data_IF_840665615448
#
_entry.id   IF_840665615448
#
_cell.length_a   1.000
_cell.length_b   1.000
_cell.length_c   1.000
_cell.angle_alpha   90.00
_cell.angle_beta   90.00
_cell.angle_gamma   90.00
#
_symmetry.space_group_name_H-M   'P 1'
#
loop_
_entity.id
_entity.type
_entity.pdbx_description
1 polymer ?
#
# COMPACT_ATOMS: atom_id res chain seq x y z
N UNK A 1 0.04 -3.96 30.72
CA UNK A 1 -0.05 -1.85 30.58
C UNK A 1 -0.01 -1.66 29.22
N UNK A 2 -1.72 -1.60 29.28
CA UNK A 2 -2.89 -1.22 27.72
C UNK A 2 -1.98 -0.10 27.02
N UNK A 3 -1.00 -0.46 26.24
CA UNK A 3 -1.17 0.72 25.16
C UNK A 3 -2.08 0.57 23.80
N UNK A 4 -3.07 0.66 24.64
CA UNK A 4 -4.26 1.14 23.17
C UNK A 4 -3.91 3.17 22.60
N UNK A 5 -2.71 2.98 22.29
CA UNK A 5 -2.27 4.07 21.13
C UNK A 5 -2.96 4.25 20.52
N UNK A 6 -4.25 5.22 20.56
CA UNK A 6 -5.36 5.67 19.15
C UNK A 6 -4.06 6.36 18.31
N UNK A 7 -3.71 5.67 17.27
CA UNK A 7 -2.88 6.60 16.44
C UNK A 7 -3.77 7.75 16.06
N UNK A 8 -3.23 8.87 16.10
CA UNK A 8 -4.91 10.30 15.42
C UNK A 8 -5.07 9.66 14.03
N UNK A 9 -6.58 9.33 13.83
CA UNK A 9 -7.12 8.65 13.03
C UNK A 9 -6.94 9.97 12.64
N UNK A 10 -6.25 10.00 10.87
CA UNK A 10 -6.89 10.89 10.16
C UNK A 10 -8.19 11.29 10.08
N UNK A 11 -8.19 12.43 9.62
CA UNK A 11 -9.71 13.59 10.05
C UNK A 11 -10.35 12.91 8.46
N UNK A 12 -11.47 12.67 9.06
CA UNK A 12 -12.71 12.48 7.98
C UNK A 12 -13.08 13.52 6.57
N UNK A 13 -12.43 14.75 7.25
CA UNK A 13 -12.39 15.77 6.76
C UNK A 13 -11.76 15.45 4.83
N UNK A 14 -10.74 14.62 4.98
CA UNK A 14 -10.03 14.58 3.46
C UNK A 14 -11.00 13.59 2.94
N UNK A 15 -11.60 12.86 3.39
CA UNK A 15 -12.59 11.73 2.43
C UNK A 15 -13.83 12.47 2.58
N UNK A 16 -14.86 13.38 3.11
CA UNK A 16 -15.80 14.27 2.75
C UNK A 16 -15.59 15.74 1.85
N UNK A 17 -13.86 15.64 1.78
CA UNK A 17 -14.16 16.87 0.46
C UNK A 17 -14.34 18.27 0.98
N UNK A 18 -13.57 18.41 2.53
CA UNK A 18 -14.00 20.02 2.62
C UNK A 18 -13.27 20.90 2.25
N UNK A 19 -13.41 22.28 2.37
CA UNK A 19 -13.55 23.23 1.44
C UNK A 19 -11.66 23.87 1.70
N UNK A 20 -11.51 23.34 2.78
CA UNK A 20 -10.31 23.84 3.65
C UNK A 20 -9.19 22.88 3.39
N UNK A 21 -9.55 22.22 2.57
CA UNK A 21 -8.14 21.51 2.25
C UNK A 21 -6.83 22.27 0.93
N UNK A 22 -5.88 22.50 1.65
CA UNK A 22 -4.84 23.16 0.70
C UNK A 22 -4.22 22.15 0.30
N UNK A 23 -4.03 22.46 -1.43
CA UNK A 23 -3.05 21.48 -1.96
C UNK A 23 -1.65 21.48 -1.80
N UNK A 24 -0.53 20.84 -1.89
CA UNK A 24 1.02 21.13 -1.80
C UNK A 24 1.09 19.65 -2.80
N UNK A 25 2.54 19.87 -2.44
CA UNK A 25 3.47 18.82 -3.69
C UNK A 25 4.75 18.42 -2.79
N UNK A 26 5.37 17.71 -2.69
CA UNK A 26 6.08 17.28 -1.69
C UNK A 26 7.71 16.55 -2.92
N UNK A 27 7.80 17.38 -4.00
CA UNK A 27 8.91 16.74 -5.34
C UNK A 27 8.23 15.82 -5.74
N UNK A 28 7.46 15.14 -5.31
CA UNK A 28 7.00 13.47 -6.23
C UNK A 28 5.72 13.35 -6.44
N UNK A 29 4.76 13.87 -5.13
CA UNK A 29 3.66 13.63 -5.38
C UNK A 29 2.65 14.69 -4.79
N UNK A 30 1.68 15.35 -5.28
CA UNK A 30 0.41 15.66 -4.72
C UNK A 30 -0.17 15.42 -3.43
N UNK A 31 -0.19 16.39 -2.87
CA UNK A 31 -0.99 15.48 -1.19
C UNK A 31 -1.88 17.17 -0.57
N UNK A 32 -3.00 17.04 0.32
CA UNK A 32 -4.00 17.60 0.78
C UNK A 32 -3.18 18.00 2.29
N UNK A 33 -3.66 19.13 2.82
CA UNK A 33 -3.58 19.39 4.44
C UNK A 33 -4.72 19.84 4.85
N UNK A 34 -4.68 19.40 6.26
CA UNK A 34 -5.91 19.80 6.73
C UNK A 34 -5.97 19.95 8.13
N UNK A 35 -6.23 20.71 8.85
CA UNK A 35 -5.57 20.84 10.62
C UNK A 35 -3.87 20.42 10.96
N UNK A 36 -3.01 20.56 9.89
CA UNK A 36 -1.63 20.36 9.93
C UNK A 36 -1.42 18.83 9.52
N UNK A 37 -2.88 17.88 9.27
CA UNK A 37 -2.42 16.78 8.83
C UNK A 37 -2.21 16.75 7.24
N UNK A 38 -1.54 15.84 7.14
CA UNK A 38 -1.07 15.76 5.29
C UNK A 38 -1.43 14.14 4.77
N UNK A 39 -2.61 14.27 3.74
CA UNK A 39 -2.84 13.61 2.50
C UNK A 39 -2.90 13.52 1.03
N UNK A 40 -2.04 11.75 0.75
CA UNK A 40 -1.93 12.08 -0.70
C UNK A 40 -3.08 11.93 -1.54
N UNK A 41 -3.07 13.40 -2.10
CA UNK A 41 -3.98 13.63 -3.48
C UNK A 41 -5.17 12.32 -3.87
N UNK A 42 -4.22 11.20 -4.15
CA UNK A 42 -4.48 10.11 -5.01
C UNK A 42 -5.33 9.25 -3.87
N UNK A 43 -4.83 8.79 -2.62
CA UNK A 43 -5.47 8.40 -1.58
C UNK A 43 -7.08 9.10 -1.28
N UNK A 44 -6.90 10.31 -0.74
CA UNK A 44 -8.20 11.15 -0.83
C UNK A 44 -9.51 11.04 -2.22
N UNK A 45 -8.72 11.00 -3.08
CA UNK A 45 -9.74 11.07 -4.16
C UNK A 45 -10.80 9.42 -4.41
N UNK A 46 -9.18 8.57 -4.14
CA UNK A 46 -9.86 7.13 -3.88
C UNK A 46 -10.95 6.97 -2.87
N UNK A 47 -10.73 7.79 -1.42
CA UNK A 47 -11.66 7.57 -0.36
C UNK A 47 -12.62 7.88 -0.45
N UNK A 48 -12.78 9.38 -1.41
CA UNK A 48 -14.10 10.31 -1.29
C UNK A 48 -14.61 9.62 -2.49
N UNK A 49 -13.73 8.85 -3.47
CA UNK A 49 -15.63 7.61 -4.30
C UNK A 49 -15.65 6.59 -3.18
N UNK A 50 -15.38 6.52 -2.45
CA UNK A 50 -15.76 5.41 -1.69
C UNK A 50 -16.89 5.82 -0.78
N UNK A 51 -16.68 6.66 -0.42
CA UNK A 51 -17.52 6.95 0.99
C UNK A 51 -18.66 7.98 -0.07
N UNK A 52 -18.99 8.30 -0.84
CA UNK A 52 -19.95 8.38 -1.96
C UNK A 52 -20.67 7.27 -3.10
N UNK A 53 -20.13 5.98 -2.51
CA UNK A 53 -20.69 5.29 -3.34
C UNK A 53 -21.47 4.36 -2.59
N UNK A 54 -22.26 3.91 -2.94
CA UNK A 54 -23.81 3.04 -2.40
C UNK A 54 -23.28 1.25 -2.43
N UNK A 55 -22.13 1.46 -1.33
CA UNK A 55 -22.08 -0.12 -1.16
C UNK A 55 -22.82 -0.94 -0.19
N UNK A 56 -24.19 -0.51 -0.10
CA UNK A 56 -25.04 -1.21 0.49
C UNK A 56 -25.42 -0.42 1.80
N UNK A 57 -25.47 0.93 1.56
CA UNK A 57 -25.62 1.92 3.24
C UNK A 57 -27.44 2.31 2.50
N UNK A 58 -28.22 1.95 1.65
CA UNK A 58 -29.28 2.09 1.00
C UNK A 58 -30.27 0.91 1.37
N UNK A 59 -30.99 1.16 2.40
CA UNK A 59 -32.00 0.59 2.65
C UNK A 59 -32.90 -0.87 2.59
N UNK A 60 -32.04 -1.55 3.47
CA UNK A 60 -33.12 -2.58 3.80
C UNK A 60 -33.07 -3.11 5.54
N UNK A 61 -33.76 -2.75 6.15
CA UNK A 61 -34.01 -3.11 7.90
C UNK A 61 -34.13 -4.66 8.10
N UNK A 62 -33.12 -5.25 8.00
CA UNK A 62 -32.95 -6.73 8.42
C UNK A 62 -33.83 -7.02 9.52
N UNK A 63 -34.52 -8.20 9.75
CA UNK A 63 -35.06 -8.21 11.05
C UNK A 63 -34.62 -9.07 12.15
N UNK A 64 -33.43 -8.99 11.75
CA UNK A 64 -32.29 -9.53 12.75
C UNK A 64 -31.56 -8.84 13.88
N UNK A 65 -31.69 -7.39 13.97
CA UNK A 65 -31.71 -6.47 15.01
C UNK A 65 -29.73 -5.92 14.39
N UNK A 66 -29.10 -6.63 13.71
CA UNK A 66 -27.63 -5.95 13.07
C UNK A 66 -28.10 -5.46 11.30
N UNK A 67 -28.18 -4.33 11.43
CA UNK A 67 -28.89 -3.50 10.33
C UNK A 67 -27.95 -3.72 9.23
N UNK A 68 -27.53 -4.28 8.03
CA UNK A 68 -26.91 -4.41 6.59
C UNK A 68 -26.56 -3.34 6.33
N UNK A 69 -26.71 -2.38 6.64
CA UNK A 69 -26.24 -0.92 6.96
C UNK A 69 -25.08 -0.62 7.70
N UNK A 70 -24.51 -2.02 8.80
CA UNK A 70 -23.99 -1.56 9.54
C UNK A 70 -22.19 -2.46 8.89
N UNK A 71 -22.62 -3.38 8.51
CA UNK A 71 -21.75 -3.98 8.11
C UNK A 71 -21.35 -3.42 6.50
N UNK A 72 -22.15 -2.85 5.89
CA UNK A 72 -21.54 -2.64 4.64
C UNK A 72 -20.91 -0.89 4.95
N UNK A 73 -21.12 -0.67 6.07
CA UNK A 73 -20.35 0.94 6.89
C UNK A 73 -19.17 0.24 7.61
N UNK A 74 -19.36 -0.82 8.23
CA UNK A 74 -17.94 -1.44 8.45
C UNK A 74 -16.30 -1.63 7.90
N UNK A 75 -17.22 -2.28 6.42
CA UNK A 75 -16.58 -3.07 5.57
C UNK A 75 -15.94 -1.56 4.79
N UNK A 76 -16.83 -0.19 4.44
CA UNK A 76 -16.16 0.91 4.16
C UNK A 76 -15.00 1.05 4.99
N UNK A 77 -15.29 1.16 6.54
CA UNK A 77 -14.40 1.58 6.95
C UNK A 77 -12.79 1.19 7.43
N UNK A 78 -13.55 -0.21 7.11
CA UNK A 78 -11.87 -1.01 7.25
C UNK A 78 -11.54 -0.15 5.99
N UNK A 79 -11.82 -0.53 4.43
CA UNK A 79 -11.33 -0.15 3.65
C UNK A 79 -10.68 1.49 3.82
N UNK A 80 -10.92 2.54 3.71
CA UNK A 80 -10.86 4.03 4.40
C UNK A 80 -9.72 3.62 5.80
N UNK A 81 -9.68 2.78 6.63
CA UNK A 81 -8.59 2.73 7.49
C UNK A 81 -7.34 2.08 6.95
N UNK A 82 -7.44 1.08 5.59
CA UNK A 82 -6.42 0.46 5.23
C UNK A 82 -5.87 2.09 4.04
N UNK A 83 -6.80 2.92 3.73
CA UNK A 83 -5.98 4.09 3.20
C UNK A 83 -5.13 4.77 3.64
N UNK A 84 -5.94 5.27 4.91
CA UNK A 84 -4.90 5.61 6.09
C UNK A 84 -3.61 5.89 6.40
N UNK A 85 -3.63 4.59 6.68
CA UNK A 85 -2.39 3.29 7.51
C UNK A 85 -1.66 3.63 5.87
N UNK A 86 -1.80 3.28 4.58
CA UNK A 86 -0.97 3.27 3.78
C UNK A 86 -0.21 4.78 3.25
N UNK A 87 -1.39 6.07 3.65
CA UNK A 87 -1.39 7.21 3.60
C UNK A 87 -0.26 7.42 4.69
N UNK A 88 -0.18 7.31 5.67
CA UNK A 88 0.67 7.23 7.22
C UNK A 88 1.83 7.20 6.56
N UNK A 89 1.86 5.58 6.23
CA UNK A 89 3.52 5.29 5.74
C UNK A 89 4.32 5.34 4.86
N UNK A 90 3.39 6.23 4.02
CA UNK A 90 4.14 6.78 2.66
C UNK A 90 4.82 7.94 3.44
N UNK A 91 3.94 9.28 4.31
CA UNK A 91 4.51 10.70 4.67
C UNK A 91 5.96 9.38 5.81
N UNK A 92 5.51 8.76 6.53
CA UNK A 92 7.07 8.05 7.85
C UNK A 92 8.45 7.30 6.42
N UNK A 93 8.15 7.00 5.72
CA UNK A 93 8.61 6.38 4.65
C UNK A 93 9.80 7.54 3.78
N UNK A 94 8.92 8.59 3.35
CA UNK A 94 9.47 10.06 2.96
C UNK A 94 10.74 10.53 3.84
N UNK A 95 10.12 10.83 5.27
CA UNK A 95 10.66 11.50 6.56
C UNK A 95 12.27 10.73 6.73
N UNK A 96 11.94 9.04 6.53
CA UNK A 96 12.85 8.42 6.62
C UNK A 96 14.18 8.02 5.65
N UNK A 97 13.53 8.12 4.28
CA UNK A 97 14.32 8.51 3.01
C UNK A 97 15.14 9.53 2.91
N UNK A 98 14.77 10.99 3.41
CA UNK A 98 15.05 12.14 4.10
C UNK A 98 16.55 12.07 5.13
N UNK A 99 16.09 11.51 6.13
CA UNK A 99 16.48 11.28 7.39
C UNK A 99 18.21 10.49 6.91
N UNK A 100 18.05 9.03 6.13
CA UNK A 100 18.81 8.68 5.66
C UNK A 100 19.44 9.48 4.45
N UNK A 101 18.98 10.50 3.43
CA UNK A 101 19.90 11.07 3.06
C UNK A 101 20.82 11.96 3.66
N UNK A 102 22.11 11.75 4.04
CA UNK A 102 22.93 12.76 4.62
C UNK A 102 23.69 11.99 5.40
N UNK A 103 23.26 10.69 5.73
CA UNK A 103 24.43 9.30 6.69
C UNK A 103 24.98 8.74 6.31
N UNK A 104 25.98 8.95 5.82
CA UNK A 104 27.17 7.90 5.19
C UNK A 104 27.79 7.06 6.47
N UNK A 105 26.55 5.59 6.74
CA UNK A 105 27.34 5.33 7.64
C UNK A 105 28.61 3.46 7.46
N UNK A 106 29.22 4.24 6.31
CA UNK A 106 30.10 3.59 5.80
C UNK A 106 30.86 2.91 6.64
N UNK A 107 31.13 3.56 7.36
CA UNK A 107 32.70 3.95 8.48
C UNK A 107 32.36 3.24 9.98
N UNK A 108 30.55 3.07 10.01
CA UNK A 108 30.41 2.58 11.26
C UNK A 108 29.39 0.64 10.67
N UNK A 109 29.96 -0.56 10.72
CA UNK A 109 29.16 -1.44 10.24
C UNK A 109 28.32 -1.88 11.24
N UNK A 110 28.01 -1.55 12.55
CA UNK A 110 27.13 -1.83 13.44
C UNK A 110 25.50 -0.87 13.12
N UNK A 111 26.34 0.35 12.98
CA UNK A 111 25.40 1.54 12.49
C UNK A 111 24.13 1.16 11.42
N UNK A 112 25.58 0.48 10.44
CA UNK A 112 24.60 0.08 9.11
C UNK A 112 24.16 -1.14 8.88
N UNK A 113 24.48 -2.14 9.51
CA UNK A 113 23.83 -3.28 10.01
C UNK A 113 22.54 -2.90 10.29
N UNK A 114 22.29 -1.95 11.54
CA UNK A 114 21.16 -1.57 12.30
C UNK A 114 20.05 -1.02 11.18
N UNK A 115 20.40 -0.30 10.46
CA UNK A 115 19.62 0.35 9.17
C UNK A 115 19.41 -0.54 8.48
N UNK A 116 19.72 -1.27 7.96
CA UNK A 116 19.51 -2.30 6.92
C UNK A 116 18.04 -3.09 7.51
N UNK A 117 18.77 -4.00 8.91
CA UNK A 117 17.31 -4.36 9.21
C UNK A 117 16.49 -3.77 9.42
N UNK A 118 16.23 -2.51 10.41
CA UNK A 118 14.97 -1.33 10.08
C UNK A 118 14.57 -1.18 8.49
N UNK A 119 15.21 -1.56 7.51
CA UNK A 119 14.47 -0.98 6.28
C UNK A 119 13.94 -2.42 5.72
N UNK A 120 14.41 -3.05 6.39
CA UNK A 120 13.95 -5.04 5.88
C UNK A 120 12.47 -4.92 6.76
N UNK A 121 12.45 -4.36 8.10
CA UNK A 121 11.26 -4.19 8.94
C UNK A 121 10.24 -3.50 7.99
N UNK A 122 10.55 -2.32 7.64
CA UNK A 122 9.87 -1.55 7.19
C UNK A 122 9.27 -2.20 6.04
N UNK A 123 10.37 -2.38 4.74
CA UNK A 123 9.72 -3.21 3.63
C UNK A 123 9.11 -4.67 4.09
N UNK A 124 9.23 -5.21 4.99
CA UNK A 124 8.25 -6.06 5.47
C UNK A 124 6.47 -5.86 5.80
N UNK A 125 6.75 -5.17 6.70
CA UNK A 125 5.51 -3.93 7.15
C UNK A 125 4.75 -3.58 5.83
N UNK A 126 5.12 -3.17 4.51
CA UNK A 126 4.32 -2.74 3.34
C UNK A 126 3.71 -3.90 2.84
N UNK A 127 4.22 -5.05 2.64
CA UNK A 127 3.56 -6.47 2.65
C UNK A 127 1.80 -6.31 3.17
N UNK A 128 1.91 -6.58 4.58
CA UNK A 128 1.28 -6.07 5.24
C UNK A 128 -0.27 -4.76 4.99
N UNK A 129 0.50 -3.82 5.23
CA UNK A 129 -0.12 -2.28 4.35
C UNK A 129 -0.70 -3.31 3.17
N UNK A 130 -0.21 -3.68 1.78
CA UNK A 130 -0.79 -4.32 0.50
C UNK A 130 -1.60 -5.85 1.09
N UNK A 131 -1.57 -6.20 1.89
CA UNK A 131 -2.41 -7.13 2.42
C UNK A 131 -4.03 -6.97 2.58
N UNK A 132 -3.28 -5.96 3.78
CA UNK A 132 -4.70 -5.30 4.95
C UNK A 132 -5.48 -4.90 3.52
N UNK A 133 -4.89 -3.38 2.53
CA UNK A 133 -6.19 -2.96 1.86
C UNK A 133 -6.25 -4.17 0.44
N UNK A 134 -5.85 -5.09 -0.04
CA UNK A 134 -6.24 -6.00 -0.71
C UNK A 134 -7.74 -6.76 -0.30
N UNK A 135 -7.53 -7.21 1.70
CA UNK A 135 -8.23 -7.96 2.14
C UNK A 135 -9.88 -6.91 2.07
N UNK A 136 -9.62 -5.51 2.33
CA UNK A 136 -10.68 -4.69 2.61
C UNK A 136 -10.76 -4.69 1.27
N UNK A 137 -10.64 -4.32 -0.10
CA UNK A 137 -11.13 -4.71 -1.25
C UNK A 137 -12.15 -5.69 -1.28
N UNK A 138 -11.51 -6.67 -1.33
CA UNK A 138 -12.67 -8.06 -1.44
C UNK A 138 -13.51 -7.99 -0.70
N UNK A 139 -13.65 -7.81 0.29
CA UNK A 139 -14.97 -7.78 1.60
C UNK A 139 -15.49 -6.78 1.43
N UNK A 140 -15.30 -5.54 0.81
CA UNK A 140 -16.31 -4.43 0.08
C UNK A 140 -17.23 -4.94 -1.05
N UNK A 141 -15.77 -5.41 -1.94
CA UNK A 141 -16.71 -6.20 -3.14
C UNK A 141 -18.06 -6.80 -2.98
N UNK A 142 -17.37 -8.17 -2.09
CA UNK A 142 -18.33 -9.07 -1.77
C UNK A 142 -19.78 -8.55 -1.15
N UNK A 143 -19.45 -7.44 -0.24
CA UNK A 143 -20.92 -7.06 -0.06
C UNK A 143 -21.45 -6.26 -0.98
N UNK A 144 -21.23 -5.45 -1.98
CA UNK A 144 -21.48 -4.59 -2.59
C UNK A 144 -22.25 -5.28 -3.94
N UNK A 145 -21.58 -6.52 -4.05
CA UNK A 145 -22.32 -7.11 -5.12
C UNK A 145 -22.94 -8.00 -4.48
N UNK A 146 -23.05 -8.48 -3.20
CA UNK A 146 -24.76 -9.30 -2.71
C UNK A 146 -25.72 -8.29 -2.39
N UNK A 147 -25.57 -7.03 -1.87
CA UNK A 147 -26.22 -5.58 -2.00
C UNK A 147 -26.93 -5.65 -3.66
N UNK A 148 -26.38 -5.58 -4.58
CA UNK A 148 -26.69 -5.63 -6.15
C UNK A 148 -27.28 -6.67 -6.45
N UNK A 149 -27.18 -7.53 -5.76
CA UNK A 149 -27.73 -9.18 -6.21
C UNK A 149 -29.16 -8.79 -5.73
N UNK A 150 -29.50 -8.53 -4.41
CA UNK A 150 -30.93 -8.24 -3.71
C UNK A 150 -31.79 -7.24 -4.21
N UNK A 151 -30.89 -5.90 -4.50
CA UNK A 151 -31.69 -4.55 -4.78
C UNK A 151 -31.84 -4.30 -5.77
N UNK A 152 -31.25 -5.07 -7.24
CA UNK A 152 -31.23 -4.88 -8.45
C UNK A 152 -32.45 -5.74 -9.25
N UNK A 153 -33.04 -5.66 -10.64
CA UNK A 153 -33.59 -6.77 -11.29
C UNK A 153 -32.54 -7.54 -12.15
N UNK A 154 -33.04 -8.95 -12.14
CA UNK A 154 -31.96 -9.65 -13.24
C UNK A 154 -31.24 -8.91 -14.55
N UNK A 155 -32.36 -8.18 -14.84
CA UNK A 155 -31.97 -7.35 -16.26
C UNK A 155 -30.59 -6.44 -16.10
N UNK A 156 -30.56 -5.76 -14.79
CA UNK A 156 -29.44 -4.68 -14.50
C UNK A 156 -28.28 -5.13 -13.52
N UNK A 157 -28.74 -6.22 -12.71
CA UNK A 157 -27.72 -6.62 -11.98
C UNK A 157 -26.36 -7.01 -12.29
N UNK A 158 -26.23 -7.42 -13.68
CA UNK A 158 -25.02 -7.66 -13.90
C UNK A 158 -23.91 -6.83 -14.50
N UNK A 159 -24.36 -5.94 -14.72
CA UNK A 159 -23.95 -3.86 -14.93
C UNK A 159 -23.73 -3.54 -14.12
N UNK A 160 -24.76 -3.26 -13.29
CA UNK A 160 -24.77 -2.50 -11.59
C UNK A 160 -23.37 -3.64 -10.99
N UNK A 161 -23.11 -5.26 -10.99
CA UNK A 161 -22.08 -5.36 -9.77
C UNK A 161 -21.08 -4.93 -10.67
N UNK A 162 -20.61 -4.79 -12.56
CA UNK A 162 -19.52 -4.83 -13.24
C UNK A 162 -19.52 -2.79 -12.94
N UNK A 163 -19.83 -2.70 -12.70
CA UNK A 163 -19.70 -0.68 -12.61
C UNK A 163 -19.67 -1.05 -10.87
N UNK A 164 -19.47 -1.08 -9.59
CA UNK A 164 -19.25 -1.22 -8.84
C UNK A 164 -17.95 -1.87 -8.74
N UNK A 165 -17.51 -3.03 -9.51
CA UNK A 165 -16.21 -3.63 -8.94
C UNK A 165 -15.29 -3.13 -10.07
N UNK A 166 -15.64 -2.44 -10.95
CA UNK A 166 -15.00 -1.56 -11.67
C UNK A 166 -14.46 -0.24 -10.77
N UNK A 167 -15.52 0.85 -10.40
CA UNK A 167 -14.69 1.91 -9.43
C UNK A 167 -14.34 0.94 -8.45
N UNK A 168 -14.41 0.02 -7.25
CA UNK A 168 -13.46 -0.06 -6.90
C UNK A 168 -11.92 -0.93 -7.23
N UNK A 169 -11.97 -1.35 -8.16
CA UNK A 169 -10.87 -1.49 -8.55
C UNK A 169 -10.03 -0.58 -8.88
N UNK A 170 -10.51 0.18 -9.77
CA UNK A 170 -10.09 1.77 -9.68
C UNK A 170 -9.42 2.64 -8.68
N UNK A 171 -10.00 2.42 -7.51
CA UNK A 171 -9.57 2.95 -6.40
C UNK A 171 -8.42 2.35 -5.78
N UNK A 172 -8.34 0.90 -6.01
CA UNK A 172 -7.21 0.21 -5.29
C UNK A 172 -6.55 -0.12 -6.05
N UNK A 173 -6.04 -0.25 -7.11
CA UNK A 173 -5.32 0.14 -8.54
C UNK A 173 -4.41 1.17 -7.83
N UNK A 174 -5.30 2.54 -7.66
CA UNK A 174 -4.26 4.07 -7.67
C UNK A 174 -4.34 3.76 -6.20
N UNK A 175 -4.78 3.66 -5.25
CA UNK A 175 -3.60 3.70 -4.32
C UNK A 175 -2.67 2.86 -3.85
N UNK A 176 -2.33 1.64 -4.99
CA UNK A 176 -1.17 0.49 -5.33
C UNK A 176 -0.22 1.82 -5.80
N UNK A 177 -0.69 2.24 -7.08
CA UNK A 177 0.32 2.63 -7.29
C UNK A 177 0.47 4.11 -6.91
N UNK A 178 -0.51 4.60 -6.50
CA UNK A 178 0.16 6.30 -6.06
C UNK A 178 0.37 6.28 -4.61
N UNK A 179 -0.14 5.48 -3.33
CA UNK A 179 0.49 5.09 -2.28
C UNK A 179 1.44 4.30 -1.91
N UNK A 180 1.24 2.83 -1.79
CA UNK A 180 1.70 2.18 -1.61
C UNK A 180 3.04 1.43 -2.58
N UNK A 181 3.08 1.51 -3.55
CA UNK A 181 4.28 1.60 -4.72
C UNK A 181 5.60 2.39 -4.25
N UNK A 182 5.12 3.91 -4.23
CA UNK A 182 5.86 5.16 -3.62
C UNK A 182 6.51 4.95 -2.03
N UNK A 183 5.66 4.08 -1.50
CA UNK A 183 6.72 4.03 0.15
C UNK A 183 7.70 2.73 -0.11
N UNK A 184 7.77 1.63 -1.08
CA UNK A 184 8.59 0.84 -1.12
C UNK A 184 10.10 1.46 -2.05
N UNK A 185 9.80 2.33 -2.62
CA UNK A 185 10.18 2.99 -3.61
C UNK A 185 11.37 3.86 -2.56
N UNK A 186 10.73 4.83 -1.40
CA UNK A 186 11.23 5.13 -0.83
C UNK A 186 12.21 4.61 0.36
N UNK A 187 11.88 3.20 0.56
CA UNK A 187 12.87 2.52 1.35
C UNK A 187 13.73 2.35 0.57
N UNK A 188 13.44 1.84 -0.53
CA UNK A 188 14.77 1.33 -1.62
C UNK A 188 15.58 2.48 -1.91
N UNK A 189 15.04 3.80 -1.85
CA UNK A 189 15.54 5.27 -2.44
C UNK A 189 16.56 5.08 -0.96
N UNK A 190 16.43 5.17 0.28
CA UNK A 190 17.12 4.97 1.70
C UNK A 190 18.53 3.77 1.68
N UNK A 191 18.18 3.05 1.08
CA UNK A 191 19.42 2.08 0.89
C UNK A 191 20.85 2.27 -0.31
N UNK A 192 20.24 3.38 -0.98
CA UNK A 192 21.24 3.75 -1.72
C UNK A 192 21.36 5.02 -1.95
N UNK A 193 21.31 5.85 -0.56
CA UNK A 193 21.13 7.78 -0.73
C UNK A 193 22.39 8.23 -1.50
N UNK A 194 23.52 7.72 -1.68
CA UNK A 194 24.00 8.39 -2.59
C UNK A 194 24.39 8.06 -4.24
N UNK A 195 23.67 7.22 -4.77
CA UNK A 195 24.21 6.58 -6.34
C UNK A 195 23.24 7.27 -7.08
N UNK A 196 22.11 8.25 -6.97
CA UNK A 196 21.08 8.47 -7.80
C UNK A 196 21.38 10.04 -8.03
N UNK A 197 22.19 11.01 -6.53
CA UNK A 197 22.21 12.26 -6.64
C UNK A 197 23.99 12.40 -6.55
N UNK A 198 24.79 12.52 -7.46
CA UNK A 198 25.90 12.54 -8.27
C UNK A 198 26.40 12.64 -9.55
N UNK A 199 25.67 13.83 -10.37
CA UNK A 199 26.41 14.04 -11.63
C UNK A 199 28.01 14.39 -11.46
N UNK A 200 29.04 13.52 -11.49
CA UNK A 200 30.27 13.84 -11.36
C UNK A 200 30.98 13.00 -12.52
N UNK A 201 31.88 13.28 -13.70
CA UNK A 201 31.97 12.28 -14.45
C UNK A 201 33.10 11.32 -14.16
N UNK A 202 34.24 11.45 -13.33
CA UNK A 202 35.10 10.90 -12.82
C UNK A 202 34.76 9.53 -11.34
N UNK A 203 33.50 9.85 -11.01
CA UNK A 203 32.54 8.40 -10.24
C UNK A 203 31.93 7.88 -11.13
N UNK A 204 32.28 7.41 -12.61
CA UNK A 204 31.33 6.88 -13.82
C UNK A 204 32.64 5.30 -13.67
N UNK A 205 33.57 4.94 -12.75
CA UNK A 205 34.39 3.83 -12.80
C UNK A 205 34.04 3.35 -11.34
N UNK A 206 33.66 3.64 -10.62
CA UNK A 206 33.16 3.60 -9.32
C UNK A 206 31.49 2.85 -9.35
N UNK A 207 31.13 3.93 -10.35
CA UNK A 207 29.50 3.39 -10.35
C UNK A 207 28.68 1.78 -11.49
N UNK A 208 29.73 0.92 -10.54
CA UNK A 208 29.28 -0.26 -11.12
C UNK A 208 29.17 -1.17 -10.21
N UNK A 209 29.72 -0.35 -8.47
CA UNK A 209 30.00 -1.34 -6.68
C UNK A 209 28.37 -0.98 -6.59
N UNK A 210 27.02 -0.65 -6.77
CA UNK A 210 26.07 -0.59 -6.44
C UNK A 210 24.86 -1.59 -6.25
N UNK A 211 25.04 -2.61 -7.07
CA UNK A 211 24.62 -3.63 -7.19
C UNK A 211 24.62 -4.95 -5.79
N UNK A 212 25.73 -4.62 -5.25
CA UNK A 212 26.04 -4.72 -4.07
C UNK A 212 25.34 -4.79 -2.55
N UNK A 213 24.52 -3.91 -2.17
CA UNK A 213 23.71 -3.39 -1.65
C UNK A 213 22.22 -4.08 -1.62
N UNK A 214 21.92 -4.69 -2.67
CA UNK A 214 20.28 -5.89 -2.96
C UNK A 214 20.64 -7.04 -2.46
N UNK A 215 22.27 -7.36 -2.33
CA UNK A 215 22.59 -8.85 -1.42
C UNK A 215 22.00 -8.75 0.16
N UNK A 216 22.93 -8.22 0.52
CA UNK A 216 22.38 -7.69 1.92
C UNK A 216 20.88 -7.55 2.66
N UNK A 217 20.25 -7.07 1.66
CA UNK A 217 18.64 -6.63 1.75
C UNK A 217 18.09 -8.04 1.52
N UNK A 218 18.45 -8.87 0.51
CA UNK A 218 17.86 -9.73 -0.02
C UNK A 218 17.84 -11.22 1.11
N UNK A 219 19.28 -11.07 1.31
CA UNK A 219 19.97 -12.10 2.17
C UNK A 219 18.71 -11.80 3.85
N UNK A 220 18.57 -10.65 3.98
CA UNK A 220 17.68 -10.28 5.06
C UNK A 220 16.04 -10.55 5.22
N UNK A 221 15.33 -10.26 3.72
CA UNK A 221 14.29 -10.72 3.78
C UNK A 221 14.11 -11.61 3.34
N UNK A 222 15.09 -12.78 2.76
CA UNK A 222 15.10 -14.28 2.85
C UNK A 222 15.01 -14.81 4.09
N UNK A 223 14.84 -14.17 5.26
CA UNK A 223 14.41 -14.88 6.80
C UNK A 223 13.37 -15.02 6.91
N UNK A 224 13.03 -16.13 7.93
CA UNK A 224 11.65 -16.20 8.11
C UNK A 224 10.83 -15.26 8.95
N UNK A 225 11.26 -14.20 9.26
CA UNK A 225 10.63 -13.00 10.02
C UNK A 225 10.48 -12.00 9.94
N UNK A 226 10.68 -11.72 7.63
CA UNK A 226 10.48 -11.09 7.18
C UNK A 226 9.59 -11.73 5.85
N UNK A 227 8.50 -10.57 5.67
CA UNK A 227 7.95 -10.87 4.59
C UNK A 227 8.27 -10.23 3.15
N UNK A 228 8.20 -10.90 2.48
CA UNK A 228 8.10 -10.69 1.07
C UNK A 228 6.85 -10.73 0.30
N UNK A 229 7.12 -10.20 -0.80
CA UNK A 229 5.94 -10.09 -1.86
C UNK A 229 5.48 -11.54 -2.83
N UNK A 230 4.78 -11.94 -2.18
CA UNK A 230 4.27 -13.09 -2.80
C UNK A 230 4.15 -13.35 -4.39
N UNK A 231 4.03 -14.09 -5.43
CA UNK A 231 3.72 -14.33 -6.44
C UNK A 231 2.05 -14.21 -6.56
N UNK A 232 1.29 -14.51 -5.36
CA UNK A 232 0.30 -14.31 -5.70
C UNK A 232 -0.02 -12.96 -5.42
N UNK A 233 0.29 -12.14 -4.86
CA UNK A 233 0.22 -10.59 -4.92
C UNK A 233 0.17 -9.85 -5.87
N UNK A 234 1.60 -10.38 -6.30
CA UNK A 234 1.99 -10.03 -8.05
C UNK A 234 0.90 -10.61 -9.17
N UNK A 235 0.40 -11.03 -8.92
CA UNK A 235 -0.56 -11.43 -9.94
C UNK A 235 -1.77 -10.37 -9.75
N UNK A 236 -2.08 -10.70 -8.49
CA UNK A 236 -3.52 -9.63 -7.68
C UNK A 236 -3.08 -8.67 -8.43
N UNK A 237 -2.42 -7.81 -8.22
CA UNK A 237 -1.76 -6.28 -9.11
C UNK A 237 -1.74 -6.40 -10.23
N UNK A 238 -0.97 -7.26 -10.93
CA UNK A 238 -1.52 -7.24 -12.43
C UNK A 238 -2.64 -7.57 -12.87
N UNK A 239 -3.57 -8.50 -12.16
CA UNK A 239 -5.14 -8.48 -12.52
C UNK A 239 -5.92 -6.82 -12.53
N UNK A 240 -5.33 -6.63 -11.37
CA UNK A 240 -5.90 -4.87 -10.95
C UNK A 240 -5.66 -3.77 -12.15
N UNK A 241 -3.97 -3.95 -12.20
CA UNK A 241 -4.04 -2.94 -13.65
C UNK A 241 -4.94 -3.45 -14.87
N UNK A 242 -4.91 -4.66 -15.22
CA UNK A 242 -5.70 -5.27 -16.67
C UNK A 242 -7.04 -5.03 -16.35
N UNK A 243 -7.36 -5.18 -15.49
CA UNK A 243 -8.86 -5.02 -15.34
C UNK A 243 -9.32 -3.43 -14.93
N UNK A 244 -8.58 -2.41 -14.56
CA UNK A 244 -8.25 -1.37 -14.19
C UNK A 244 -7.20 -0.45 -14.51
N UNK A 245 -6.56 -0.19 -15.96
CA UNK A 245 -5.26 0.01 -15.87
C UNK A 245 -5.65 1.97 -15.11
N UNK A 246 -4.95 2.18 -14.29
CA UNK A 246 -5.00 3.53 -13.60
C UNK A 246 -3.75 4.64 -14.08
N UNK A 247 -3.25 5.40 -13.41
CA UNK A 247 -2.06 5.87 -14.22
C UNK A 247 -0.78 5.05 -14.47
N UNK A 248 -0.49 3.97 -13.88
CA UNK A 248 0.31 3.29 -13.79
C UNK A 248 0.41 1.77 -13.71
N UNK A 249 -0.18 1.38 -15.40
CA UNK A 249 -0.90 -0.09 -15.39
C UNK A 249 0.56 -0.78 -15.56
N UNK A 250 1.49 -0.66 -15.17
CA UNK A 250 2.94 -1.36 -14.77
C UNK A 250 3.83 -1.73 -13.68
N UNK A 251 2.97 -1.23 -12.49
CA UNK A 251 3.47 -1.34 -10.96
C UNK A 251 4.24 -2.55 -11.18
N UNK A 252 3.27 -4.15 -10.96
CA UNK A 252 3.54 -5.16 -11.32
C UNK A 252 5.27 -5.39 -12.16
N UNK A 253 5.00 -5.04 -13.00
CA UNK A 253 6.51 -5.06 -13.91
C UNK A 253 7.47 -4.81 -13.70
N UNK A 254 7.42 -3.35 -12.62
CA UNK A 254 8.49 -2.34 -12.42
C UNK A 254 8.97 -3.36 -11.09
N UNK A 255 8.16 -3.94 -10.36
CA UNK A 255 8.73 -4.39 -9.02
C UNK A 255 9.48 -5.75 -9.60
N UNK A 256 8.80 -6.13 -10.51
CA UNK A 256 9.36 -7.97 -11.27
C UNK A 256 11.06 -7.29 -11.90
N UNK A 257 11.02 -6.39 -12.25
CA UNK A 257 12.39 -5.72 -13.07
C UNK A 257 13.31 -5.09 -12.26
N UNK A 258 13.07 -4.73 -11.31
CA UNK A 258 13.97 -3.16 -10.48
C UNK A 258 13.80 -3.62 -9.33
N UNK A 259 13.01 -4.35 -8.53
CA UNK A 259 12.51 -4.73 -7.09
C UNK A 259 12.51 -6.66 -6.91
N UNK A 260 13.72 -7.06 -8.07
CA UNK A 260 13.59 -8.61 -8.06
C UNK A 260 13.23 -9.49 -6.66
N UNK A 261 14.55 -8.40 -5.68
CA UNK A 261 14.77 -8.83 -4.35
C UNK A 261 13.58 -8.94 -3.39
N UNK A 262 12.60 -7.78 -3.96
CA UNK A 262 11.57 -8.03 -2.57
C UNK A 262 10.33 -8.97 -2.84
N UNK A 263 10.36 -9.82 -3.93
CA UNK A 263 9.53 -10.86 -4.46
C UNK A 263 10.02 -12.20 -4.45
N UNK A 264 9.26 -12.95 -3.22
CA UNK A 264 9.77 -14.27 -2.57
C UNK A 264 9.42 -15.10 -3.98
N UNK A 265 10.38 -16.42 -3.96
CA UNK A 265 11.26 -17.41 -4.67
C UNK A 265 10.19 -18.70 -3.66
N UNK A 266 9.12 -18.92 -4.53
CA UNK A 266 8.34 -20.38 -4.31
C UNK A 266 8.97 -21.59 -3.07
N UNK A 267 10.44 -21.45 -3.69
CA UNK A 267 11.40 -22.99 -3.19
C UNK A 267 11.08 -22.22 -1.70
N UNK A 268 11.09 -20.98 -1.16
CA UNK A 268 11.62 -20.82 0.28
C UNK A 268 9.90 -20.68 1.20
N UNK A 269 8.64 -20.48 0.65
CA UNK A 269 7.78 -20.09 1.10
C UNK A 269 7.37 -21.50 1.43
N UNK A 270 7.52 -22.87 0.71
CA UNK A 270 7.06 -23.94 1.25
C UNK A 270 7.96 -24.65 2.56
N UNK A 271 9.07 -24.03 2.81
CA UNK A 271 9.67 -24.25 3.84
C UNK A 271 9.48 -23.57 5.02
N UNK A 272 8.81 -22.52 4.95
CA UNK A 272 8.13 -22.19 5.88
C UNK A 272 7.03 -22.40 6.51
N UNK A 273 6.12 -23.05 6.09
CA UNK A 273 5.09 -23.60 5.80
C UNK A 273 5.44 -25.05 6.47
N UNK A 274 6.30 -25.69 6.29
CA UNK A 274 6.75 -26.98 6.68
C UNK A 274 7.65 -27.17 7.64
N UNK A 275 7.59 -26.36 8.37
CA UNK A 275 8.40 -26.29 9.32
C UNK A 275 7.45 -25.62 11.13
N UNK A 276 6.59 -25.57 10.69
CA UNK A 276 5.06 -24.85 11.56
C UNK A 276 4.35 -25.57 11.81
N UNK A 277 4.42 -27.18 11.10
CA UNK A 277 3.62 -28.81 11.56
C UNK A 277 4.45 -29.59 12.33
N UNK A 278 5.80 -29.27 12.77
CA UNK A 278 6.27 -30.17 13.66
C UNK A 278 6.90 -29.21 14.68
N UNK A 279 5.77 -29.21 15.84
CA UNK A 279 6.46 -28.71 16.58
C UNK A 279 5.54 -29.20 17.89
#
# INVERSE_FOLDING_TARGET
MSRDETAPMVSKAFFTGSKYLVEENDGRHDYVRYDGERFLAALSAAGQKVVHAPFGSEGLDSSDGRTESEEADEAKAAYLKALVRVNERYFAAREYEDDAKGKYLKHDERAERRFRIKTAEALSDCVDDLHALLSAHDTLVDIAVETVGRTKPDSERRQAESAIRSRLLACTDRAISRGWFPVVESYYYSLSPGELVAEDRERRKQRIEGTEDSRGIEELLGKPHFDRLGKGDLRRIRKLNRESPGSDARVWKRILEQYPWYVGHEDEQAATAGTGAKG
#
